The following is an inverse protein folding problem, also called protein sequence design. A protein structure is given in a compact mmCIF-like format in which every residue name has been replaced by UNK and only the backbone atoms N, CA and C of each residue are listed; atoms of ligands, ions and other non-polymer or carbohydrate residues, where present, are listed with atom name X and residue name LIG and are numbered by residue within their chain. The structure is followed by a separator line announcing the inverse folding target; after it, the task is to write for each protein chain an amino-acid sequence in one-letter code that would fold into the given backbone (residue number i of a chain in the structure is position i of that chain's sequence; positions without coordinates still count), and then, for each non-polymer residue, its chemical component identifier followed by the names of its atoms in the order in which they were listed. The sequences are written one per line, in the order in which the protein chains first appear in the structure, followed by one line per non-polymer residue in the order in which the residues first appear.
data_IF_786498051987
#
_entry.id   IF_786498051987
#
_cell.length_a   1.000
_cell.length_b   1.000
_cell.length_c   1.000
_cell.angle_alpha   90.00
_cell.angle_beta   90.00
_cell.angle_gamma   90.00
#
_symmetry.space_group_name_H-M   'P 1'
#
loop_
_entity.id
_entity.type
_entity.pdbx_description
1 polymer ?
#
# COMPACT_ATOMS: atom_id res chain seq x y z
N UNK A 1 -14.53 0.72 14.70
CA UNK A 1 -14.79 1.42 13.72
C UNK A 1 -13.85 1.73 12.80
N UNK A 2 -14.34 1.35 11.79
CA UNK A 2 -13.08 1.69 10.77
C UNK A 2 -12.82 2.94 10.43
N UNK A 3 -11.60 2.75 9.60
CA UNK A 3 -10.94 3.96 10.04
C UNK A 3 -10.10 3.46 9.21
N UNK A 4 -9.30 4.43 8.17
CA UNK A 4 -8.02 4.68 7.36
C UNK A 4 -6.75 4.48 8.48
N UNK A 5 -5.87 3.30 8.22
CA UNK A 5 -4.93 3.67 8.96
C UNK A 5 -3.40 3.99 8.12
N UNK A 6 -2.69 5.00 8.47
CA UNK A 6 -1.57 5.49 8.23
C UNK A 6 -0.28 4.98 9.01
N UNK A 7 0.42 4.21 8.07
CA UNK A 7 1.83 2.98 8.95
C UNK A 7 2.84 4.15 8.00
N UNK A 8 4.05 4.44 8.90
CA UNK A 8 5.61 4.41 8.11
C UNK A 8 6.21 3.05 8.28
N UNK A 9 6.74 2.80 6.64
CA UNK A 9 7.74 1.70 7.20
C UNK A 9 9.11 1.83 6.20
N UNK A 10 10.01 0.91 6.75
CA UNK A 10 11.23 1.02 5.94
C UNK A 10 11.61 0.69 4.79
N UNK A 11 12.20 0.63 3.94
CA UNK A 11 12.24 0.21 2.86
C UNK A 11 12.44 -1.93 2.92
N UNK A 12 13.24 -1.89 3.99
CA UNK A 12 13.70 -3.55 4.48
C UNK A 12 12.39 -3.58 4.81
N UNK A 13 11.57 -3.38 5.47
CA UNK A 13 10.44 -4.23 5.87
C UNK A 13 9.36 -4.25 5.61
N UNK A 14 8.82 -3.06 3.97
CA UNK A 14 8.08 -2.88 3.58
C UNK A 14 7.24 -4.19 2.77
N UNK A 15 7.92 -5.18 2.00
CA UNK A 15 7.51 -6.64 1.93
C UNK A 15 6.85 -7.51 2.83
N UNK A 16 7.64 -7.45 4.21
CA UNK A 16 6.94 -8.11 5.16
C UNK A 16 6.19 -7.48 5.59
N UNK A 17 6.01 -6.20 6.02
CA UNK A 17 4.97 -5.91 6.25
C UNK A 17 3.52 -5.79 5.62
N UNK A 18 3.86 -5.79 4.33
CA UNK A 18 2.96 -6.35 3.65
C UNK A 18 1.85 -7.23 3.56
N UNK A 19 3.07 -8.32 3.20
CA UNK A 19 2.31 -10.09 3.47
C UNK A 19 2.20 -10.14 4.51
N UNK A 20 2.48 -9.78 5.82
CA UNK A 20 1.76 -9.73 7.28
C UNK A 20 0.49 -8.99 7.13
N UNK A 21 -0.25 -8.05 6.63
CA UNK A 21 -1.15 -7.57 6.56
C UNK A 21 -1.99 -7.99 5.83
N UNK A 22 -1.23 -8.63 4.36
CA UNK A 22 -2.45 -9.73 3.69
C UNK A 22 -3.17 -10.68 4.94
N UNK A 23 -2.04 -11.17 5.65
CA UNK A 23 -2.71 -12.62 6.52
C UNK A 23 -3.60 -11.97 7.33
N UNK A 24 -3.49 -10.99 8.03
CA UNK A 24 -4.34 -9.96 9.37
C UNK A 24 -5.76 -9.10 8.90
N UNK A 25 -5.35 -8.69 7.57
CA UNK A 25 -6.81 -8.14 6.86
C UNK A 25 -7.52 -8.36 6.00
N UNK A 26 -6.79 -9.35 4.98
CA UNK A 26 -7.44 -10.10 4.01
C UNK A 26 -6.81 -9.36 2.07
N UNK A 27 -6.91 -10.57 1.74
CA UNK A 27 -6.22 -9.98 0.34
C UNK A 27 -7.43 -8.95 -0.33
N UNK A 28 -8.24 -8.74 0.02
CA UNK A 28 -9.04 -7.68 -0.37
C UNK A 28 -9.23 -6.77 0.13
N UNK A 29 -8.32 -6.55 1.12
CA UNK A 29 -7.90 -4.57 1.64
C UNK A 29 -7.17 -3.89 0.92
N UNK A 30 -7.70 -2.92 0.46
CA UNK A 30 -6.95 -1.72 -0.06
C UNK A 30 -6.43 -0.94 0.38
N UNK A 31 -5.16 -0.52 0.22
CA UNK A 31 -3.89 -0.38 0.29
C UNK A 31 -3.30 0.51 -0.23
N UNK A 32 -2.71 1.73 -0.21
CA UNK A 32 -1.74 2.89 -1.08
C UNK A 32 -0.07 2.76 -0.82
N UNK A 33 0.61 2.23 -1.40
CA UNK A 33 2.17 2.30 -0.77
C UNK A 33 2.68 3.92 -1.24
N UNK A 34 3.03 4.34 -0.60
CA UNK A 34 3.79 5.95 -1.11
C UNK A 34 4.90 6.10 -1.02
N UNK A 35 6.03 5.96 -1.80
CA UNK A 35 7.54 5.99 -1.80
C UNK A 35 7.61 7.61 -1.95
N UNK A 36 8.72 8.18 -1.28
CA UNK A 36 9.13 9.35 -1.34
C UNK A 36 8.15 10.54 -1.59
N UNK A 37 7.07 10.31 -0.99
CA UNK A 37 6.52 11.38 -1.34
C UNK A 37 6.99 12.91 -1.24
N UNK A 38 6.12 13.74 -2.11
CA UNK A 38 6.84 15.05 -2.16
C UNK A 38 8.18 15.23 -3.24
N UNK A 39 8.66 13.73 -3.32
CA UNK A 39 9.89 14.23 -3.82
C UNK A 39 9.97 14.19 -5.39
N UNK A 40 11.26 14.47 -6.00
CA UNK A 40 11.56 14.48 -7.41
C UNK A 40 10.66 12.81 -8.07
N UNK A 41 10.79 11.91 -7.38
CA UNK A 41 10.38 10.23 -7.84
C UNK A 41 9.54 10.00 -6.97
N UNK A 42 8.25 10.52 -6.74
CA UNK A 42 7.59 10.11 -5.72
C UNK A 42 6.58 9.28 -6.61
N UNK A 43 6.41 7.93 -6.00
CA UNK A 43 5.47 7.15 -6.30
C UNK A 43 4.27 6.44 -5.69
N UNK A 44 3.56 6.05 -5.67
CA UNK A 44 1.98 5.70 -5.49
C UNK A 44 2.00 4.07 -5.97
N UNK A 45 1.69 3.23 -5.42
CA UNK A 45 1.44 2.38 -5.50
C UNK A 45 0.43 1.73 -4.75
N UNK A 46 -0.99 1.68 -5.63
CA UNK A 46 -2.48 1.24 -5.00
C UNK A 46 -3.11 0.48 -5.29
N UNK A 47 -4.22 -0.57 -4.47
CA UNK A 47 -4.65 -1.91 -5.06
C UNK A 47 -5.50 -2.55 -3.77
N UNK A 48 -5.43 -3.87 -3.93
CA UNK A 48 -6.01 -4.57 -3.32
C UNK A 48 -3.94 -5.22 -2.49
N UNK A 49 -4.34 -5.62 -1.45
CA UNK A 49 -3.57 -5.88 -0.58
C UNK A 49 -2.26 -7.66 -2.10
N UNK A 50 -3.81 -8.26 -2.55
CA UNK A 50 -3.78 -9.37 -3.16
C UNK A 50 -2.71 -8.58 -4.73
N UNK A 51 -2.77 -7.50 -5.04
CA UNK A 51 -2.48 -6.69 -6.47
C UNK A 51 -1.37 -5.99 -6.03
N UNK A 52 -0.94 -5.61 -4.85
CA UNK A 52 0.31 -5.12 -4.36
C UNK A 52 1.21 -5.39 -4.13
N UNK A 53 1.24 -6.55 -3.34
CA UNK A 53 2.05 -7.76 -2.88
C UNK A 53 3.17 -7.96 -3.88
N UNK A 54 2.64 -8.91 -4.80
CA UNK A 54 3.59 -9.01 -6.35
C UNK A 54 4.18 -8.24 -6.86
N UNK A 55 3.92 -6.78 -6.59
CA UNK A 55 4.16 -6.03 -7.32
C UNK A 55 5.92 -5.43 -6.30
N UNK A 56 5.57 -5.84 -5.20
CA UNK A 56 7.03 -5.16 -4.60
C UNK A 56 7.44 -6.48 -4.67
N UNK A 57 7.11 -7.85 -4.57
CA UNK A 57 8.08 -9.23 -4.53
C UNK A 57 8.77 -9.04 -5.83
N UNK A 58 8.51 -8.03 -6.67
CA UNK A 58 9.20 -8.23 -7.48
C UNK A 58 10.22 -6.82 -8.20
N UNK A 59 10.31 -6.16 -6.92
CA UNK A 59 11.39 -5.49 -6.94
C UNK A 59 12.65 -5.76 -6.34
N UNK A 60 13.98 -5.81 -7.34
CA UNK A 60 15.06 -6.70 -6.30
C UNK A 60 16.02 -5.44 -5.61
N UNK A 61 15.26 -4.37 -5.33
CA UNK A 61 15.46 -3.00 -4.33
C UNK A 61 14.48 -2.02 -4.37
N UNK A 62 14.09 -1.79 -3.40
CA UNK A 62 13.50 -0.97 -2.84
C UNK A 62 13.89 0.17 -1.88
N UNK A 63 13.57 1.80 -2.47
CA UNK A 63 14.55 3.10 -1.78
C UNK A 63 13.79 3.83 -1.06
N UNK A 64 14.28 4.48 0.03
CA UNK A 64 13.20 5.74 -0.02
C UNK A 64 12.37 5.49 1.15
N UNK A 65 11.56 6.51 1.91
CA UNK A 65 11.01 6.82 2.67
C UNK A 65 9.48 5.89 2.14
N UNK A 66 9.09 5.40 2.96
CA UNK A 66 7.47 4.66 2.80
C UNK A 66 6.49 4.76 3.60
N UNK A 67 5.36 5.02 3.16
CA UNK A 67 3.86 5.77 3.77
C UNK A 67 3.33 4.56 3.45
N UNK A 68 2.53 3.93 4.10
CA UNK A 68 1.34 2.85 3.67
C UNK A 68 -0.10 3.35 3.69
N UNK A 69 -0.99 3.54 3.65
CA UNK A 69 -2.25 3.83 4.09
C UNK A 69 -3.31 2.68 3.94
N UNK A 70 -3.88 2.34 4.73
CA UNK A 70 -4.85 1.34 4.94
C UNK A 70 -6.40 1.27 4.69
N UNK A 71 -6.66 1.27 3.96
CA UNK A 71 -8.19 1.73 3.44
C UNK A 71 -9.23 0.67 4.57
N UNK A 72 -10.69 1.63 5.30
CA UNK A 72 -11.13 0.43 5.94
C UNK A 72 -11.70 -0.45 5.02
N UNK A 73 -12.26 -1.38 6.09
CA UNK A 73 -12.77 -2.89 5.06
C UNK A 73 -13.78 -2.71 4.46
N UNK A 74 -14.72 -1.90 4.49
CA UNK A 74 -15.83 -1.47 3.51
C UNK A 74 -15.49 -0.71 2.56
N UNK A 75 -14.40 -0.22 2.23
CA UNK A 75 -14.02 0.84 1.25
C UNK A 75 -14.12 -0.08 0.43
N UNK A 76 -14.44 0.85 -1.07
CA UNK A 76 -14.99 0.28 -2.13
C UNK A 76 -14.06 1.41 -3.41
N UNK A 77 -13.10 1.00 -4.48
CA UNK A 77 -12.87 2.14 -5.10
C UNK A 77 -13.58 2.40 -6.39
N UNK A 78 -14.10 3.63 -6.05
CA UNK A 78 -14.98 4.54 -7.19
C UNK A 78 -14.34 4.65 -8.17
N UNK A 79 -15.07 3.78 -9.43
CA UNK A 79 -14.70 3.96 -10.81
C UNK A 79 -15.37 5.96 -10.79
N UNK A 80 -13.91 6.80 -10.66
CA UNK A 80 -14.55 7.86 -11.14
C UNK A 80 -14.55 8.27 -12.12
N UNK A 81 -15.69 8.45 -12.48
CA UNK A 81 -16.08 9.09 -13.96
C UNK A 81 -15.24 10.10 -14.07
N UNK A 82 -14.76 10.12 -15.11
CA UNK A 82 -13.84 11.21 -14.90
C UNK A 82 -14.30 12.46 -14.87
N UNK A 83 -14.20 12.90 -13.80
CA UNK A 83 -14.43 14.30 -13.48
C UNK A 83 -13.85 15.18 -14.07
#
# INVERSE_FOLDING_TARGET
MPCTLVVYESPHRILKFLTEATTYLGEDRYVAVCRELTKAFEEIVRGKLSEVVPIFENRAKIKGEICVVIAPPNYQEEQTEAL
#
